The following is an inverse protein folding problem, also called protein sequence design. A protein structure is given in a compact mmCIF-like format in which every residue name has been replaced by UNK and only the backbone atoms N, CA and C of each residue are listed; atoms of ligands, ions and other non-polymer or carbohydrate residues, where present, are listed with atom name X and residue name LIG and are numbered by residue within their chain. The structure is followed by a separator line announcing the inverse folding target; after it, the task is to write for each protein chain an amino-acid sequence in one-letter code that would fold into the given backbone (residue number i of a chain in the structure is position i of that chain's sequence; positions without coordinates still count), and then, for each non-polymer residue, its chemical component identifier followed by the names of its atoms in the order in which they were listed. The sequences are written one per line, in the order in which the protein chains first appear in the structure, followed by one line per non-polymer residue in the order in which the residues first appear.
data_IF_994061049549
#
_entry.id   IF_994061049549
#
_cell.length_a   1.000
_cell.length_b   1.000
_cell.length_c   1.000
_cell.angle_alpha   90.00
_cell.angle_beta   90.00
_cell.angle_gamma   90.00
#
_symmetry.space_group_name_H-M   'P 1'
#
loop_
_entity.id
_entity.type
_entity.pdbx_description
1 polymer ?
#
# COMPACT_ATOMS: atom_id res chain seq x y z
N UNK A 1 -5.92 10.72 9.53
CA UNK A 1 -6.48 9.44 9.07
C UNK A 1 -6.40 8.48 10.20
N UNK A 2 -8.00 8.13 10.52
CA UNK A 2 -8.07 7.02 11.33
C UNK A 2 -8.26 5.52 11.15
N UNK A 3 -7.42 4.70 10.94
CA UNK A 3 -7.02 3.30 10.18
C UNK A 3 -7.53 2.31 10.80
N UNK A 4 -8.34 2.37 12.04
CA UNK A 4 -9.17 1.46 12.72
C UNK A 4 -10.02 0.67 11.21
N UNK A 5 -10.94 1.44 11.32
CA UNK A 5 -12.12 0.75 10.06
C UNK A 5 -11.35 0.46 9.01
N UNK A 6 -10.35 0.47 8.52
CA UNK A 6 -9.82 -0.08 7.36
C UNK A 6 -9.00 -1.31 8.08
N UNK A 7 -8.49 -1.56 9.08
CA UNK A 7 -8.40 -2.81 9.43
C UNK A 7 -9.92 -3.91 9.73
N UNK A 8 -10.50 -2.85 10.13
CA UNK A 8 -11.89 -3.54 10.07
C UNK A 8 -12.21 -4.73 8.66
N UNK A 9 -12.14 -3.50 7.87
CA UNK A 9 -12.70 -3.47 6.89
C UNK A 9 -11.74 -5.05 5.74
N UNK A 10 -10.45 -4.53 5.90
CA UNK A 10 -9.61 -5.79 5.94
C UNK A 10 -9.86 -6.93 6.06
N UNK A 11 -10.23 -7.52 7.98
CA UNK A 11 -10.21 -8.58 8.19
C UNK A 11 -11.26 -8.96 7.11
N UNK A 12 -12.49 -8.50 6.77
CA UNK A 12 -13.59 -8.81 6.46
C UNK A 12 -13.32 -9.23 4.66
N UNK A 13 -12.75 -8.37 4.43
CA UNK A 13 -11.75 -9.00 2.75
C UNK A 13 -10.87 -10.24 3.25
N UNK A 14 -9.90 -9.95 4.00
CA UNK A 14 -9.45 -11.21 4.09
C UNK A 14 -9.55 -12.93 4.50
N UNK A 15 -11.23 -12.68 4.80
CA UNK A 15 -11.85 -14.02 5.08
C UNK A 15 -12.80 -14.47 3.72
N UNK A 16 -12.82 -13.56 2.58
CA UNK A 16 -12.76 -13.91 0.89
C UNK A 16 -12.12 -14.57 0.41
N UNK A 17 -10.65 -14.95 1.41
CA UNK A 17 -9.37 -15.17 0.74
C UNK A 17 -9.12 -17.21 0.97
N UNK A 18 -8.91 -17.54 0.03
CA UNK A 18 -8.83 -19.46 0.76
C UNK A 18 -7.16 -19.64 0.64
N UNK A 19 -6.27 -19.69 1.50
CA UNK A 19 -5.32 -19.84 1.66
C UNK A 19 -5.05 -21.57 0.95
N UNK A 20 -4.25 -21.51 -0.09
CA UNK A 20 -3.50 -23.00 -0.41
C UNK A 20 -3.02 -23.70 1.03
N UNK A 21 -3.87 -24.85 1.54
CA UNK A 21 -3.31 -25.77 2.61
C UNK A 21 -1.99 -26.48 2.27
N UNK A 22 -1.62 -26.41 1.17
CA UNK A 22 -0.14 -26.91 0.82
C UNK A 22 1.20 -26.11 1.25
N UNK A 23 0.83 -24.61 1.32
CA UNK A 23 1.85 -23.59 1.46
C UNK A 23 2.63 -23.54 3.08
N UNK A 24 3.46 -24.11 3.24
CA UNK A 24 4.20 -23.77 4.52
C UNK A 24 4.49 -22.33 4.65
N UNK A 25 4.75 -21.78 5.92
CA UNK A 25 4.98 -20.28 6.60
C UNK A 25 6.17 -20.04 5.80
N UNK A 26 7.01 -20.39 5.34
CA UNK A 26 8.31 -19.77 4.31
C UNK A 26 7.59 -19.18 3.16
N UNK A 27 6.76 -20.72 2.63
CA UNK A 27 6.15 -20.38 1.14
C UNK A 27 5.22 -18.79 1.33
N UNK A 28 4.14 -19.39 2.34
CA UNK A 28 2.96 -18.20 1.80
C UNK A 28 3.31 -16.84 2.73
N UNK A 29 4.48 -16.46 3.54
CA UNK A 29 5.43 -15.44 3.57
C UNK A 29 6.35 -14.60 2.55
N UNK A 30 6.56 -15.61 2.04
CA UNK A 30 7.57 -15.28 0.82
C UNK A 30 6.37 -14.57 -0.42
N UNK A 31 5.43 -15.21 -0.94
CA UNK A 31 4.28 -14.95 -1.46
C UNK A 31 3.70 -13.67 -1.21
N UNK A 32 3.17 -13.45 -0.14
CA UNK A 32 2.56 -12.03 0.46
C UNK A 32 3.99 -10.78 0.19
N UNK A 33 4.93 -10.96 0.46
CA UNK A 33 6.31 -10.47 0.39
C UNK A 33 5.86 -9.86 -1.13
N UNK A 34 6.02 -11.09 -1.95
CA UNK A 34 6.01 -10.57 -3.17
C UNK A 34 5.46 -9.99 -3.77
N UNK A 35 3.95 -10.30 -3.72
CA UNK A 35 2.61 -9.59 -3.75
C UNK A 35 2.61 -7.97 -3.64
N UNK A 36 3.03 -8.02 -2.25
CA UNK A 36 3.16 -6.32 -1.92
C UNK A 36 3.98 -5.87 -3.40
N UNK A 37 5.14 -5.96 -3.51
CA UNK A 37 6.04 -5.26 -4.63
C UNK A 37 5.04 -5.47 -5.63
N UNK A 38 4.38 -6.52 -6.43
CA UNK A 38 3.80 -6.29 -7.59
C UNK A 38 2.56 -5.40 -7.55
N UNK A 39 2.19 -5.10 -6.38
CA UNK A 39 1.30 -4.12 -6.01
C UNK A 39 1.70 -2.72 -6.21
N UNK A 40 2.78 -2.69 -4.96
CA UNK A 40 3.33 -0.96 -5.49
C UNK A 40 3.92 -0.36 -6.69
N UNK A 41 4.68 -1.79 -7.56
CA UNK A 41 4.96 -1.63 -8.92
C UNK A 41 3.63 -1.49 -10.24
N UNK A 42 2.81 -1.85 -9.90
CA UNK A 42 1.51 -1.51 -10.74
C UNK A 42 1.08 -0.75 -10.34
N UNK A 43 0.66 -0.09 -9.21
CA UNK A 43 0.47 1.36 -8.69
C UNK A 43 1.76 1.95 -9.48
N UNK A 44 2.95 2.08 -9.20
CA UNK A 44 3.55 3.39 -10.06
C UNK A 44 3.78 2.73 -11.64
N UNK A 45 3.44 1.83 -12.25
CA UNK A 45 3.70 1.53 -13.45
C UNK A 45 2.48 2.40 -13.78
N UNK A 46 1.02 2.41 -13.21
CA UNK A 46 -0.29 3.55 -13.83
C UNK A 46 0.13 4.34 -13.64
N UNK A 47 0.51 5.43 -12.64
CA UNK A 47 0.82 6.90 -12.95
C UNK A 47 2.33 7.13 -13.91
N UNK A 48 2.89 6.54 -14.73
CA UNK A 48 3.62 6.73 -15.60
C UNK A 48 5.02 7.67 -14.91
N UNK A 49 5.36 7.51 -13.58
CA UNK A 49 6.32 8.60 -13.02
C UNK A 49 7.35 8.39 -13.41
N UNK A 50 7.64 7.06 -13.54
CA UNK A 50 9.05 6.42 -14.67
C UNK A 50 9.51 6.65 -15.44
N UNK A 51 8.42 7.09 -15.97
CA UNK A 51 8.66 7.94 -17.84
C UNK A 51 9.68 8.97 -18.18
N UNK A 52 11.16 8.81 -18.29
CA UNK A 52 11.75 9.80 -18.31
C UNK A 52 12.35 9.75 -20.07
N UNK A 53 11.14 9.54 -21.20
CA UNK A 53 11.51 9.72 -22.42
C UNK A 53 10.43 10.62 -23.08
N UNK A 54 10.47 11.34 -24.25
CA UNK A 54 9.29 12.46 -24.92
C UNK A 54 8.59 10.88 -25.79
N UNK A 55 7.29 11.27 -25.96
CA UNK A 55 6.80 9.74 -26.66
C UNK A 55 5.46 8.88 -25.84
N UNK A 56 5.62 8.92 -24.30
CA UNK A 56 4.52 8.43 -23.67
C UNK A 56 3.39 9.00 -23.83
N UNK A 57 2.54 8.48 -25.06
CA UNK A 57 1.03 8.49 -25.42
C UNK A 57 0.10 7.73 -24.65
N UNK A 58 0.85 6.70 -23.54
CA UNK A 58 -0.08 6.12 -22.63
C UNK A 58 -1.49 7.11 -21.49
N UNK A 59 -2.35 6.91 -22.13
CA UNK A 59 -3.69 7.26 -21.58
C UNK A 59 -3.17 7.15 -19.66
N UNK A 60 -3.78 8.20 -19.27
CA UNK A 60 -3.15 8.11 -17.58
C UNK A 60 -4.87 8.11 -16.91
N UNK A 61 -5.38 6.47 -17.11
CA UNK A 61 -7.25 6.49 -16.30
C UNK A 61 -6.34 6.82 -14.47
N UNK A 62 -7.16 7.34 -13.76
CA UNK A 62 -7.46 7.69 -12.83
C UNK A 62 -8.26 6.90 -11.50
N UNK A 63 -9.35 6.42 -12.34
CA UNK A 63 -9.71 4.72 -11.56
C UNK A 63 -8.73 3.75 -11.41
N UNK A 64 -8.02 3.40 -12.50
CA UNK A 64 -7.10 2.35 -12.54
C UNK A 64 -5.87 2.43 -11.55
N UNK A 65 -5.56 4.09 -11.18
CA UNK A 65 -4.72 4.09 -10.62
C UNK A 65 -5.33 4.47 -9.00
N UNK A 66 -6.44 4.53 -8.87
CA UNK A 66 -7.12 4.57 -7.77
C UNK A 66 -7.49 2.89 -7.26
N UNK A 67 -8.00 2.45 -8.20
CA UNK A 67 -7.92 0.85 -7.70
C UNK A 67 -6.53 0.79 -7.26
N UNK A 68 -5.57 0.29 -7.89
CA UNK A 68 -4.48 -0.19 -7.52
C UNK A 68 -3.93 0.69 -6.01
N UNK A 69 -4.23 1.97 -5.56
CA UNK A 69 -3.64 2.39 -4.72
C UNK A 69 -4.47 1.60 -3.46
N UNK A 70 -5.69 1.43 -3.80
CA UNK A 70 -6.55 0.81 -2.91
C UNK A 70 -6.02 -0.62 -2.49
N UNK A 71 -5.44 -1.61 -3.77
CA UNK A 71 -5.06 -3.15 -3.42
C UNK A 71 -3.56 -2.51 -2.97
N UNK A 72 -2.81 -1.99 -3.14
CA UNK A 72 -1.83 -1.50 -2.33
C UNK A 72 -1.91 -1.49 -0.80
N UNK A 73 -3.40 -0.74 -0.08
CA UNK A 73 -3.40 -0.25 1.00
C UNK A 73 -3.78 -1.44 1.55
N UNK A 74 -4.44 -2.80 0.71
CA UNK A 74 -5.15 -3.58 1.57
C UNK A 74 -4.11 -4.61 1.94
N UNK A 75 -2.75 -4.74 1.20
CA UNK A 75 -1.58 -5.38 1.25
C UNK A 75 -0.94 -5.04 2.55
N UNK A 76 -0.87 -3.38 2.65
CA UNK A 76 -0.43 -3.29 4.07
C UNK A 76 -1.15 -3.39 5.32
N UNK A 77 -2.51 -2.91 5.23
CA UNK A 77 -3.35 -3.95 6.27
C UNK A 77 -3.40 -5.00 6.37
N UNK A 78 -2.85 -6.40 5.28
CA UNK A 78 -2.99 -7.44 5.58
C UNK A 78 -1.33 -7.31 6.67
N UNK A 79 -0.76 -6.83 6.26
CA UNK A 79 0.84 -7.21 6.60
C UNK A 79 0.50 -6.65 8.58
N UNK A 80 -0.36 -5.68 8.84
CA UNK A 80 -0.10 -4.63 10.06
C UNK A 80 -0.95 -5.78 10.53
N UNK A 81 -2.07 -6.83 10.34
CA UNK A 81 -2.89 -7.47 10.70
C UNK A 81 -2.26 -9.01 11.30
N UNK A 82 -0.97 -9.23 10.16
CA UNK A 82 -0.05 -10.54 10.47
C UNK A 82 0.78 -10.48 11.86
N UNK A 83 1.22 -9.36 11.50
CA UNK A 83 2.11 -8.86 12.34
C UNK A 83 1.06 -8.57 13.84
N UNK A 84 -0.13 -8.31 13.97
CA UNK A 84 -0.46 -8.05 15.28
C UNK A 84 -0.06 -6.54 15.56
N UNK A 85 -0.43 -5.12 14.46
CA UNK A 85 0.12 -4.16 14.67
C UNK A 85 -1.33 -3.34 14.87
N UNK A 86 -2.49 -3.46 15.15
CA UNK A 86 -3.67 -3.54 14.94
C UNK A 86 -4.05 -1.72 16.34
N UNK A 87 -2.84 -2.35 17.00
CA UNK A 87 -3.28 -0.77 17.97
C UNK A 87 -2.81 0.57 17.80
N UNK A 88 -1.94 0.55 16.37
CA UNK A 88 -2.17 1.99 15.89
C UNK A 88 -3.38 2.58 15.10
N UNK A 89 -3.95 3.49 15.88
CA UNK A 89 -5.57 4.05 15.21
C UNK A 89 -5.61 5.38 14.66
N UNK A 90 -4.39 5.94 14.54
CA UNK A 90 -4.19 7.28 13.43
C UNK A 90 -3.02 7.20 13.29
N UNK A 91 -2.47 7.82 11.67
CA UNK A 91 -1.99 8.08 10.80
C UNK A 91 -2.15 9.48 10.36
N UNK A 92 -0.48 9.93 10.47
CA UNK A 92 0.08 11.78 10.39
C UNK A 92 0.36 11.82 9.03
N UNK A 93 -0.87 11.70 7.76
CA UNK A 93 -0.12 11.87 6.52
C UNK A 93 0.69 13.39 6.54
N UNK A 94 2.20 14.10 6.43
CA UNK A 94 2.21 15.27 5.94
C UNK A 94 2.40 15.01 4.50
N UNK A 95 2.15 16.03 4.01
CA UNK A 95 2.84 16.54 2.17
C UNK A 95 4.40 16.49 2.41
N UNK A 96 4.82 15.90 1.63
CA UNK A 96 6.45 16.05 1.40
C UNK A 96 6.25 16.68 -0.56
N UNK A 97 7.72 17.25 -0.24
CA UNK A 97 7.81 18.03 -1.47
C UNK A 97 8.69 16.82 -2.23
N UNK A 98 8.30 15.11 -2.40
CA UNK A 98 9.77 14.93 -3.33
C UNK A 98 8.67 14.74 -4.79
N UNK A 99 9.31 14.12 -5.76
CA UNK A 99 8.53 13.58 -6.68
C UNK A 99 7.47 12.41 -6.58
N UNK A 100 6.96 11.96 -7.37
CA UNK A 100 5.97 10.72 -7.59
C UNK A 100 7.37 9.64 -7.29
N UNK A 101 8.29 9.68 -7.70
CA UNK A 101 9.05 8.60 -8.84
C UNK A 101 10.22 8.21 -7.49
N UNK A 102 10.33 9.80 -6.53
CA UNK A 102 10.93 9.56 -5.63
C UNK A 102 9.89 9.03 -4.07
N UNK A 103 8.91 9.07 -3.88
CA UNK A 103 8.05 8.42 -3.04
C UNK A 103 7.97 7.14 -3.28
N UNK A 104 7.64 6.56 -4.52
CA UNK A 104 7.79 4.99 -4.33
C UNK A 104 9.08 4.63 -4.34
N UNK A 105 10.28 5.09 -4.71
CA UNK A 105 11.12 4.20 -4.27
C UNK A 105 11.83 4.47 -2.83
N UNK A 106 11.41 5.47 -2.34
CA UNK A 106 11.38 5.61 -0.57
C UNK A 106 10.60 4.62 -0.35
N UNK A 107 8.91 4.04 -0.53
CA UNK A 107 7.92 3.39 -0.10
C UNK A 107 8.95 1.66 -0.37
N UNK A 108 9.70 1.69 -1.43
CA UNK A 108 10.57 0.27 -1.45
C UNK A 108 11.61 0.09 -0.85
N UNK A 109 12.47 1.11 -0.23
CA UNK A 109 13.32 0.79 0.27
C UNK A 109 12.89 0.43 1.73
N UNK A 110 11.31 1.32 2.04
CA UNK A 110 10.43 0.96 3.98
C UNK A 110 10.62 -0.85 3.85
N UNK A 111 10.06 -0.86 2.58
CA UNK A 111 9.52 -2.53 2.25
C UNK A 111 11.08 -3.33 2.56
N UNK A 112 11.85 -2.98 2.05
CA UNK A 112 12.64 -3.94 2.22
C UNK A 112 13.57 -3.95 3.66
N UNK A 113 13.32 -2.88 4.74
CA UNK A 113 13.96 -2.24 5.84
C UNK A 113 12.85 -3.21 6.68
N UNK A 114 11.56 -2.94 6.49
CA UNK A 114 10.64 -3.61 6.90
C UNK A 114 10.55 -5.60 6.65
N UNK A 115 11.10 -6.07 6.05
CA UNK A 115 11.19 -7.09 5.22
C UNK A 115 12.21 -8.24 5.80
N UNK A 116 13.69 -7.31 5.75
CA UNK A 116 15.01 -7.44 6.76
C UNK A 116 14.96 -7.31 8.22
N UNK A 117 14.08 -6.35 9.23
CA UNK A 117 14.04 -6.25 10.25
C UNK A 117 12.68 -5.54 10.54
N UNK A 118 11.34 -6.51 10.28
CA UNK A 118 10.10 -6.24 10.98
C UNK A 118 10.01 -5.55 12.62
N UNK A 119 9.70 -4.17 12.40
CA UNK A 119 9.59 -3.44 13.84
C UNK A 119 7.95 -2.70 13.02
N UNK A 120 7.35 -2.62 14.38
CA UNK A 120 6.12 -1.94 14.29
C UNK A 120 6.65 -0.28 13.71
N UNK A 121 7.99 0.34 13.87
CA UNK A 121 8.37 1.74 13.52
C UNK A 121 8.64 1.76 12.09
N UNK A 122 9.16 0.06 11.65
CA UNK A 122 9.04 -0.02 10.12
C UNK A 122 7.66 0.36 9.55
N UNK A 123 6.72 -0.17 9.89
CA UNK A 123 5.07 -0.58 9.23
C UNK A 123 4.86 1.00 9.49
N UNK A 124 5.01 1.24 10.70
CA UNK A 124 4.27 2.73 10.90
C UNK A 124 4.95 4.20 9.61
N UNK A 125 5.89 4.12 9.29
CA UNK A 125 7.24 4.38 7.79
C UNK A 125 6.08 4.21 7.37
N UNK A 126 6.29 3.22 6.83
CA UNK A 126 5.17 2.40 5.49
C UNK A 126 4.11 2.98 5.21
N UNK A 127 3.31 2.96 6.62
CA UNK A 127 1.90 3.42 6.60
C UNK A 127 2.01 5.07 6.41
N UNK A 128 2.60 5.87 7.09
CA UNK A 128 2.77 7.50 6.96
C UNK A 128 2.83 7.81 5.09
N UNK A 129 4.23 7.13 4.92
CA UNK A 129 4.60 7.43 3.78
C UNK A 129 3.64 6.95 2.62
N UNK A 130 2.87 6.15 2.61
CA UNK A 130 2.17 5.51 1.49
C UNK A 130 0.42 6.46 1.49
N UNK A 131 0.70 7.03 2.82
CA UNK A 131 -0.45 8.11 2.87
C UNK A 131 -0.36 9.24 2.21
N UNK A 132 0.62 9.46 2.79
CA UNK A 132 1.01 10.82 2.06
C UNK A 132 1.46 10.85 0.55
N UNK A 133 1.95 9.41 -0.18
CA UNK A 133 1.56 9.33 -1.37
C UNK A 133 0.43 9.24 -2.27
N UNK A 134 -0.64 8.87 -1.07
CA UNK A 134 -1.95 9.35 -1.44
C UNK A 134 -2.89 10.92 -1.78
N UNK A 135 -2.01 11.48 -1.04
CA UNK A 135 -2.18 12.63 -0.36
C UNK A 135 -1.63 13.40 -1.91
N UNK A 136 -0.40 13.43 -2.42
CA UNK A 136 0.46 13.50 -3.68
C UNK A 136 -0.59 12.75 -4.92
N UNK A 137 -1.46 11.99 -5.59
CA UNK A 137 -1.79 11.23 -6.04
C UNK A 137 -3.39 12.13 -6.44
N UNK A 138 -3.33 13.26 -5.24
CA UNK A 138 -4.86 13.68 -5.32
C UNK A 138 -6.00 13.14 -4.25
N UNK A 139 -5.70 12.27 -3.65
CA UNK A 139 -6.73 11.81 -2.86
C UNK A 139 -6.80 12.24 -1.41
N UNK A 140 -7.89 12.54 -0.80
CA UNK A 140 -8.10 12.95 0.71
C UNK A 140 -8.06 11.83 1.40
N UNK A 141 -7.98 12.03 2.86
CA UNK A 141 -7.98 10.75 3.88
C UNK A 141 -9.34 10.05 3.64
N UNK A 142 -10.27 11.24 3.80
CA UNK A 142 -12.05 10.75 3.91
C UNK A 142 -12.57 10.04 1.96
N UNK A 143 -11.81 10.24 0.62
CA UNK A 143 -11.95 9.61 0.00
C UNK A 143 -11.10 8.17 -0.08
N UNK A 144 -10.00 8.24 0.60
CA UNK A 144 -9.31 6.85 0.47
C UNK A 144 -9.98 5.70 1.48
N UNK A 145 -10.58 6.50 2.47
CA UNK A 145 -11.66 5.69 3.79
C UNK A 145 -12.83 4.84 2.88
N UNK A 146 -13.80 6.36 2.31
CA UNK A 146 -14.74 5.80 1.43
C UNK A 146 -14.47 4.52 0.56
N UNK A 147 -13.93 4.86 -0.27
CA UNK A 147 -13.05 3.94 -1.67
C UNK A 147 -12.90 2.72 -1.14
N UNK A 148 -12.14 2.57 0.06
CA UNK A 148 -11.32 1.05 0.65
C UNK A 148 -13.06 0.40 1.21
N UNK A 149 -13.52 1.01 2.01
CA UNK A 149 -14.56 0.30 3.05
C UNK A 149 -15.82 0.05 1.78
N UNK A 150 -15.96 0.45 0.77
CA UNK A 150 -17.57 0.38 -0.10
C UNK A 150 -16.90 -0.79 -0.86
N UNK A 151 -15.72 -1.11 -1.14
CA UNK A 151 -15.24 -2.10 -1.62
C UNK A 151 -15.14 -3.90 -1.49
#
# INVERSE_FOLDING_TARGET
MNIISLFEAQRENNQKITIDKNLNQYKLSARKHLELYIKLSSLADQTKCHTYWLHCNSEIDKEIILNNYLDFLGQILILGLDCNYTDITEIKALPNDYCLSDQFLNLYIDINDLITSSSKDHYLTILEDFISLGITLGYSENKITESFILR
#
